data_IF_388559052298
#
_entry.id   IF_388559052298
#
_cell.length_a   1.000
_cell.length_b   1.000
_cell.length_c   1.000
_cell.angle_alpha   90.00
_cell.angle_beta   90.00
_cell.angle_gamma   90.00
#
_symmetry.space_group_name_H-M   'P 1'
#
loop_
_entity.id
_entity.type
_entity.pdbx_description
1 polymer ?
#
# COMPACT_ATOMS: atom_id res chain seq x y z
N UNK A 1 32.15 -6.27 10.26
CA UNK A 1 31.55 -5.94 8.59
C UNK A 1 30.90 -6.66 7.80
N UNK A 2 30.86 -7.82 7.79
CA UNK A 2 29.84 -8.67 7.20
C UNK A 2 28.26 -8.68 7.21
N UNK A 3 28.11 -8.44 8.37
CA UNK A 3 26.31 -8.32 9.14
C UNK A 3 26.17 -7.09 8.41
N UNK A 4 26.99 -5.95 8.33
CA UNK A 4 26.32 -4.46 7.77
C UNK A 4 26.21 -4.12 6.08
N UNK A 5 27.03 -4.80 5.63
CA UNK A 5 26.49 -5.51 3.88
C UNK A 5 25.45 -6.04 3.72
N UNK A 6 25.13 -7.57 3.94
CA UNK A 6 23.86 -8.35 4.19
C UNK A 6 22.98 -7.16 4.14
N UNK A 7 23.10 -6.23 5.65
CA UNK A 7 21.46 -5.22 5.62
C UNK A 7 21.74 -4.44 4.78
N UNK A 8 22.96 -3.89 4.70
CA UNK A 8 22.43 -2.41 3.39
C UNK A 8 21.92 -2.89 1.90
N UNK A 9 22.43 -4.60 1.53
CA UNK A 9 21.48 -5.65 0.40
C UNK A 9 20.45 -5.39 0.83
N UNK A 10 19.93 -6.02 1.95
CA UNK A 10 18.57 -6.39 1.99
C UNK A 10 18.12 -5.43 1.82
N UNK A 11 18.27 -4.51 2.29
CA UNK A 11 17.30 -3.24 2.60
C UNK A 11 17.25 -2.09 1.56
N UNK A 12 18.93 -2.80 0.23
CA UNK A 12 18.33 -2.02 -1.46
C UNK A 12 17.65 -2.77 -1.46
N UNK A 13 17.31 -4.17 -1.63
CA UNK A 13 16.59 -5.61 -2.68
C UNK A 13 15.10 -4.59 -2.20
N UNK A 14 14.63 -4.68 -0.60
CA UNK A 14 13.29 -4.29 -0.16
C UNK A 14 13.20 -2.79 -0.72
N UNK A 15 13.79 -1.88 -0.30
CA UNK A 15 13.79 -0.47 -0.91
C UNK A 15 13.40 0.17 -2.39
N UNK A 16 13.92 -0.58 -3.15
CA UNK A 16 14.05 -0.56 -4.59
C UNK A 16 12.93 -1.22 -5.14
N UNK A 17 13.01 -2.40 -4.48
CA UNK A 17 11.49 -3.27 -5.15
C UNK A 17 10.55 -2.61 -5.04
N UNK A 18 10.12 -2.08 -3.68
CA UNK A 18 8.92 -0.72 -3.36
C UNK A 18 8.47 0.32 -4.20
N UNK A 19 10.08 0.84 -4.24
CA UNK A 19 10.16 2.31 -5.44
C UNK A 19 9.89 2.36 -6.81
N UNK A 20 10.74 1.34 -7.17
CA UNK A 20 10.17 0.66 -8.99
C UNK A 20 8.47 0.28 -8.68
N UNK A 21 8.17 -0.52 -8.17
CA UNK A 21 6.63 -0.20 -7.69
C UNK A 21 6.04 0.35 -8.12
N UNK A 22 6.02 1.83 -7.23
CA UNK A 22 5.20 2.99 -7.37
C UNK A 22 5.70 3.51 -8.53
N UNK A 23 6.83 3.86 -8.75
CA UNK A 23 7.12 4.46 -10.22
C UNK A 23 6.41 3.85 -11.75
N UNK A 24 6.43 2.06 -11.22
CA UNK A 24 5.43 1.46 -12.19
C UNK A 24 4.43 1.64 -12.38
N UNK A 25 3.72 1.68 -11.41
CA UNK A 25 2.13 2.17 -11.14
C UNK A 25 1.87 3.66 -11.48
N UNK A 26 2.52 4.44 -11.70
CA UNK A 26 2.41 6.11 -12.03
C UNK A 26 2.26 5.67 -13.56
N UNK A 27 2.94 4.96 -14.51
CA UNK A 27 2.85 4.69 -15.89
C UNK A 27 1.60 4.23 -16.64
N UNK A 28 0.57 3.88 -15.10
CA UNK A 28 -1.02 3.53 -15.53
C UNK A 28 -1.59 4.93 -15.67
N UNK A 29 -1.30 5.88 -14.91
CA UNK A 29 -2.06 7.16 -14.73
C UNK A 29 -2.21 7.85 -15.60
N UNK A 30 -1.37 8.53 -16.86
CA UNK A 30 -1.51 9.26 -18.13
C UNK A 30 -2.35 7.63 -18.75
N UNK A 31 -2.18 6.90 -19.31
CA UNK A 31 -2.54 5.64 -19.42
C UNK A 31 -4.16 5.51 -19.51
N UNK A 32 -4.76 5.70 -17.91
CA UNK A 32 -5.74 5.53 -17.46
C UNK A 32 -6.52 7.01 -17.95
N UNK A 33 -6.11 7.93 -17.52
CA UNK A 33 -6.43 9.63 -17.33
C UNK A 33 -6.83 9.56 -19.42
N UNK A 34 -5.85 9.06 -20.45
CA UNK A 34 -6.14 9.02 -21.56
C UNK A 34 -7.18 8.00 -22.14
N UNK A 35 -7.59 6.77 -21.53
CA UNK A 35 -8.36 6.00 -22.23
C UNK A 35 -9.70 6.11 -21.74
N UNK A 36 -10.08 5.99 -20.72
CA UNK A 36 -11.06 6.09 -19.52
C UNK A 36 -11.87 7.08 -20.00
N UNK A 37 -12.93 7.06 -20.67
CA UNK A 37 -14.19 7.91 -20.92
C UNK A 37 -14.66 8.45 -19.81
N UNK A 38 -14.85 10.14 -19.67
CA UNK A 38 -15.29 10.90 -18.93
C UNK A 38 -16.99 10.16 -18.70
N UNK A 39 -17.46 10.05 -19.36
CA UNK A 39 -19.01 9.72 -19.33
C UNK A 39 -19.05 8.36 -18.15
N UNK A 40 -18.14 7.62 -18.11
CA UNK A 40 -18.42 6.60 -17.17
C UNK A 40 -17.36 7.08 -15.87
N UNK A 41 -17.17 8.87 -15.63
CA UNK A 41 -16.69 9.30 -14.49
C UNK A 41 -15.01 9.03 -14.42
N UNK A 42 -14.70 8.65 -15.85
CA UNK A 42 -12.88 8.64 -16.17
C UNK A 42 -12.15 8.04 -14.45
N UNK A 43 -10.69 8.35 -15.10
CA UNK A 43 -10.39 8.40 -13.55
C UNK A 43 -10.20 8.94 -12.63
N UNK A 44 -11.46 10.01 -12.61
CA UNK A 44 -11.70 10.24 -11.17
C UNK A 44 -12.07 9.18 -10.46
N UNK A 45 -13.19 8.08 -10.69
CA UNK A 45 -13.52 7.10 -10.06
C UNK A 45 -12.37 6.40 -9.27
N UNK A 46 -11.29 5.97 -10.57
CA UNK A 46 -10.26 5.23 -9.52
C UNK A 46 -9.34 6.72 -8.85
N UNK A 47 -9.35 7.21 -9.00
CA UNK A 47 -8.57 8.18 -7.91
C UNK A 47 -9.67 7.83 -6.64
N UNK A 48 -11.12 8.23 -6.50
CA UNK A 48 -11.92 8.33 -5.33
C UNK A 48 -11.85 6.94 -4.65
N UNK A 49 -11.69 6.06 -5.42
CA UNK A 49 -12.23 4.48 -4.95
C UNK A 49 -10.92 4.01 -4.29
N UNK A 50 -9.04 4.16 -4.77
CA UNK A 50 -8.09 4.22 -4.08
C UNK A 50 -7.67 5.25 -3.35
N UNK A 51 -8.59 6.07 -3.30
CA UNK A 51 -8.26 7.32 -1.55
C UNK A 51 -8.99 6.31 -0.46
N UNK A 52 -10.52 5.72 -0.71
CA UNK A 52 -10.82 5.00 0.01
C UNK A 52 -10.27 3.59 0.15
N UNK A 53 -9.38 3.17 -0.76
CA UNK A 53 -9.12 1.71 -0.55
C UNK A 53 -7.87 2.13 0.44
N UNK A 54 -6.73 3.37 0.48
CA UNK A 54 -5.57 3.46 1.04
C UNK A 54 -5.94 4.01 2.51
N UNK A 55 -7.43 4.13 2.97
CA UNK A 55 -7.62 4.26 4.26
C UNK A 55 -8.44 3.28 4.82
N UNK A 56 -9.14 2.53 4.16
CA UNK A 56 -9.70 1.17 4.41
C UNK A 56 -8.35 0.08 4.94
N UNK A 57 -7.24 0.00 4.07
CA UNK A 57 -6.40 -0.55 4.31
C UNK A 57 -5.57 -0.62 5.69
N UNK A 58 -5.20 0.63 5.79
CA UNK A 58 -4.60 1.30 7.42
C UNK A 58 -5.17 0.59 8.55
N UNK A 59 -6.61 1.30 8.72
CA UNK A 59 -7.81 0.61 9.24
C UNK A 59 -7.88 -0.90 9.49
N UNK A 60 -7.67 -1.90 8.84
CA UNK A 60 -7.88 -3.21 8.27
C UNK A 60 -6.32 -4.15 8.67
N UNK A 61 -5.58 -3.18 8.53
CA UNK A 61 -4.00 -3.93 8.91
C UNK A 61 -3.74 -3.78 10.14
N UNK A 62 -4.35 -2.29 11.29
CA UNK A 62 -4.51 -1.63 12.44
C UNK A 62 -3.09 -1.84 13.06
N UNK A 63 -2.07 -1.75 12.16
CA UNK A 63 -0.53 -1.66 12.84
C UNK A 63 0.07 -2.96 13.02
N UNK A 64 -0.71 -4.22 12.81
CA UNK A 64 -0.02 -5.64 12.80
C UNK A 64 0.97 -5.59 12.03
N UNK A 65 1.73 -5.64 11.10
CA UNK A 65 3.02 -5.42 10.71
C UNK A 65 3.91 -5.42 11.59
N UNK A 66 4.00 -4.05 12.36
CA UNK A 66 5.00 -3.29 12.96
C UNK A 66 4.87 -3.89 14.51
N UNK A 67 3.48 -4.35 14.72
CA UNK A 67 3.50 -5.15 16.15
C UNK A 67 3.74 -6.39 15.76
N UNK A 68 3.71 -7.34 15.04
CA UNK A 68 4.45 -8.85 14.69
C UNK A 68 6.13 -8.68 14.76
N UNK A 69 6.73 -7.16 13.92
CA UNK A 69 8.38 -7.29 14.13
C UNK A 69 8.32 -7.19 15.85
N UNK A 70 8.41 -5.98 16.40
CA UNK A 70 8.24 -6.46 17.80
C UNK A 70 8.11 -7.53 18.79
N UNK A 71 7.01 -8.49 18.54
CA UNK A 71 6.72 -9.37 19.24
C UNK A 71 7.39 -10.57 18.96
N UNK A 72 8.18 -10.87 17.67
CA UNK A 72 8.92 -12.04 17.01
C UNK A 72 10.00 -11.89 17.17
N UNK A 73 10.71 -10.72 17.63
CA UNK A 73 11.95 -10.66 18.08
C UNK A 73 11.80 -10.67 19.52
N UNK A 74 11.18 -10.74 20.13
CA UNK A 74 11.18 -10.80 21.71
C UNK A 74 11.76 -12.84 21.69
N UNK A 75 13.00 -12.07 22.77
CA UNK A 75 13.40 -13.66 23.36
C UNK A 75 12.55 -14.38 23.95
N UNK A 76 11.49 -13.89 24.66
CA UNK A 76 10.60 -14.55 25.33
C UNK A 76 9.18 -15.32 24.42
N UNK A 77 9.12 -15.36 23.45
CA UNK A 77 7.77 -15.38 22.13
C UNK A 77 8.74 -16.03 21.72
N UNK A 78 7.65 -17.16 21.21
CA UNK A 78 7.44 -18.26 20.24
C UNK A 78 7.52 -17.89 19.15
N UNK A 79 8.16 -17.52 18.11
CA UNK A 79 7.93 -16.31 16.43
C UNK A 79 7.02 -17.29 15.75
N UNK A 80 6.82 -18.86 16.02
CA UNK A 80 5.21 -19.47 15.12
C UNK A 80 4.10 -19.10 15.77
N UNK A 81 3.70 -19.12 17.01
CA UNK A 81 2.86 -19.06 18.02
C UNK A 81 2.37 -17.48 17.68
N UNK A 82 3.75 -16.50 17.58
CA UNK A 82 3.15 -14.94 17.22
C UNK A 82 2.70 -14.68 15.77
N UNK A 83 3.79 -15.27 14.74
CA UNK A 83 3.28 -15.18 13.53
C UNK A 83 1.84 -15.69 13.09
N UNK A 84 1.60 -17.08 13.58
CA UNK A 84 0.04 -17.73 13.77
C UNK A 84 -0.53 -17.08 14.00
N UNK A 85 -1.08 -16.44 15.78
CA UNK A 85 -1.48 -15.12 16.17
C UNK A 85 -2.30 -14.30 15.39
N UNK A 86 -1.03 -13.77 14.83
CA UNK A 86 -1.27 -12.35 13.79
C UNK A 86 -2.00 -12.80 12.67
N UNK A 87 -1.48 -13.72 11.70
CA UNK A 87 -2.48 -14.30 10.79
C UNK A 87 -4.12 -14.71 11.21
N UNK A 88 -4.21 -15.33 12.16
CA UNK A 88 -6.13 -15.74 12.69
C UNK A 88 -6.41 -14.31 12.95
N UNK A 89 -5.61 -13.18 13.41
CA UNK A 89 -6.57 -11.86 13.69
C UNK A 89 -6.59 -10.84 12.66
N UNK A 90 -5.97 -10.86 11.84
CA UNK A 90 -5.80 -9.96 10.18
C UNK A 90 -6.32 -10.94 9.65
N UNK A 91 -6.38 -12.64 9.54
CA UNK A 91 -7.55 -13.17 8.86
C UNK A 91 -8.68 -13.06 8.98
N UNK A 92 -9.31 -13.12 10.15
CA UNK A 92 -10.50 -12.90 10.73
C UNK A 92 -11.46 -11.51 10.55
N UNK A 93 -10.49 -10.86 10.65
CA UNK A 93 -10.86 -9.11 10.66
C UNK A 93 -11.08 -8.63 9.00
N UNK A 94 -10.28 -9.70 8.04
CA UNK A 94 -10.10 -9.60 6.63
C UNK A 94 -11.14 -10.25 5.92
N UNK A 95 -11.71 -11.04 6.64
CA UNK A 95 -12.89 -12.47 6.10
C UNK A 95 -14.14 -11.70 6.51
N UNK A 96 -14.10 -11.00 7.78
CA UNK A 96 -15.61 -10.28 8.34
C UNK A 96 -15.49 -9.38 7.48
N UNK A 97 -14.54 -8.44 7.42
CA UNK A 97 -15.04 -7.05 6.42
C UNK A 97 -15.26 -7.73 5.39
N UNK A 98 -14.51 -8.58 4.19
CA UNK A 98 -14.99 -8.33 2.93
C UNK A 98 -16.77 -9.26 3.10
N UNK A 99 -16.97 -10.20 4.06
CA UNK A 99 -18.54 -10.58 3.71
C UNK A 99 -19.21 -9.82 4.24
N UNK A 100 -19.09 -8.60 4.81
CA UNK A 100 -20.23 -7.63 5.30
C UNK A 100 -20.41 -6.37 4.05
N UNK A 101 -19.21 -6.53 3.03
CA UNK A 101 -19.21 -5.51 2.31
C UNK A 101 -19.62 -6.27 1.04
N UNK A 102 -19.36 -7.20 1.01
CA UNK A 102 -20.54 -7.97 -0.12
C UNK A 102 -21.89 -8.35 0.52
N UNK A 103 -22.20 -8.46 1.60
CA UNK A 103 -23.51 -8.37 2.11
C UNK A 103 -24.53 -7.32 2.02
N UNK A 104 -23.28 -6.12 2.40
CA UNK A 104 -24.33 -5.15 2.04
C UNK A 104 -24.00 -4.05 0.86
N UNK A 105 -23.52 -4.63 -0.45
CA UNK A 105 -23.15 -3.96 -1.34
C UNK A 105 -23.86 -3.04 -1.87
N UNK A 106 -24.70 -3.04 -2.19
CA UNK A 106 -25.91 -2.34 -2.74
C UNK A 106 -25.67 -1.08 -2.01
N UNK A 107 -26.25 -1.25 -0.47
CA UNK A 107 -26.32 0.04 0.22
C UNK A 107 -24.56 0.71 -0.34
N UNK A 108 -23.80 0.03 0.40
CA UNK A 108 -22.59 0.53 0.59
C UNK A 108 -22.12 1.53 -0.83
N UNK A 109 -22.53 0.49 -2.18
CA UNK A 109 -22.00 1.83 -3.66
C UNK A 109 -22.85 2.75 -3.61
N UNK A 110 -24.35 2.30 -2.91
CA UNK A 110 -25.29 3.83 -3.38
C UNK A 110 -24.87 4.89 -2.34
N UNK A 111 -24.47 4.78 -0.93
CA UNK A 111 -23.92 5.82 0.02
C UNK A 111 -22.61 6.86 -0.61
N UNK A 112 -21.91 5.66 -1.82
CA UNK A 112 -20.51 5.95 -2.01
C UNK A 112 -20.88 6.46 -3.63
N UNK A 113 -22.26 6.85 -3.67
CA UNK A 113 -22.78 7.41 -5.32
C UNK A 113 -22.30 6.33 -6.27
N UNK A 114 -22.35 4.93 -6.05
CA UNK A 114 -22.00 4.32 -7.47
C UNK A 114 -22.87 2.74 -7.12
N UNK A 115 -24.32 3.52 -6.86
CA UNK A 115 -25.40 2.10 -7.22
C UNK A 115 -25.52 1.75 -8.42
N UNK A 116 -25.21 2.25 -9.32
CA UNK A 116 -25.30 2.59 -11.14
C UNK A 116 -24.36 1.03 -11.48
N UNK A 117 -22.98 1.24 -10.58
CA UNK A 117 -22.18 0.42 -10.94
C UNK A 117 -21.44 -0.08 -9.15
N UNK A 118 -22.07 -1.45 -8.38
CA UNK A 118 -22.25 -1.62 -6.98
C UNK A 118 -20.89 -2.67 -6.84
N UNK A 119 -20.46 -3.13 -8.03
CA UNK A 119 -19.19 -3.85 -8.65
C UNK A 119 -18.07 -3.47 -8.22
N UNK A 120 -17.90 -1.98 -8.57
CA UNK A 120 -16.50 -1.34 -7.99
C UNK A 120 -16.29 -1.26 -6.78
N UNK A 121 -16.78 -1.15 -5.98
CA UNK A 121 -17.19 -1.72 -4.36
C UNK A 121 -16.60 -2.44 -4.07
N UNK A 122 -17.49 -3.51 -4.74
CA UNK A 122 -17.06 -4.89 -4.28
C UNK A 122 -15.78 -6.17 -4.16
N UNK A 123 -15.01 -5.33 -5.79
CA UNK A 123 -13.79 -5.97 -6.51
C UNK A 123 -12.66 -4.85 -5.88
N UNK A 124 -13.60 -3.65 -5.29
CA UNK A 124 -12.08 -3.44 -4.48
C UNK A 124 -12.46 -3.22 -2.57
N UNK A 125 -12.92 -3.99 -2.26
CA UNK A 125 -13.18 -4.43 -0.69
C UNK A 125 -12.39 -6.17 -0.77
N UNK A 126 -13.03 -6.90 -2.07
CA UNK A 126 -12.12 -8.54 -1.31
C UNK A 126 -10.92 -8.04 -2.12
N UNK A 127 -10.42 -6.96 -3.06
CA UNK A 127 -8.65 -6.27 -2.95
C UNK A 127 -8.23 -6.16 -1.91
N UNK A 128 -8.89 -4.98 -0.97
CA UNK A 128 -8.41 -4.67 0.45
C UNK A 128 -8.22 -6.15 1.39
N UNK A 129 -9.44 -7.02 1.49
CA UNK A 129 -9.49 -7.75 2.49
C UNK A 129 -8.25 -8.74 2.02
N UNK A 130 -8.06 -8.85 0.96
CA UNK A 130 -6.81 -10.08 0.42
C UNK A 130 -5.72 -8.97 0.52
N UNK A 131 -5.74 -7.90 0.14
CA UNK A 131 -4.23 -7.26 0.57
C UNK A 131 -3.62 -6.90 2.19
N UNK A 132 -4.82 -6.69 3.00
CA UNK A 132 -4.49 -6.69 4.32
C UNK A 132 -4.23 -7.89 5.01
N UNK A 133 -4.58 -9.45 4.63
CA UNK A 133 -4.30 -10.08 4.85
C UNK A 133 -2.62 -10.64 4.72
N UNK A 134 -2.56 -10.48 3.19
CA UNK A 134 -1.12 -10.79 2.59
C UNK A 134 -0.04 -9.80 3.33
N UNK A 135 -0.45 -8.88 3.89
CA UNK A 135 0.56 -7.77 4.88
C UNK A 135 1.12 -9.14 5.26
N UNK A 136 1.04 -10.01 6.02
CA UNK A 136 1.82 -10.60 7.14
C UNK A 136 2.54 -11.90 6.67
N UNK A 137 2.24 -12.31 5.81
CA UNK A 137 2.73 -13.17 5.17
C UNK A 137 4.12 -12.59 4.73
N UNK A 138 3.76 -11.13 3.65
CA UNK A 138 5.08 -10.46 3.33
C UNK A 138 5.77 -9.80 4.19
N UNK A 139 5.38 -9.72 5.64
CA UNK A 139 6.42 -9.20 6.80
C UNK A 139 7.07 -10.62 7.03
N UNK A 140 6.54 -11.54 7.42
CA UNK A 140 7.17 -13.18 7.51
C UNK A 140 8.05 -13.30 6.59
N UNK A 141 8.18 -13.13 5.47
CA UNK A 141 9.18 -13.25 4.38
C UNK A 141 10.33 -12.04 4.80
N UNK A 142 10.03 -10.78 5.33
CA UNK A 142 11.17 -10.09 5.87
C UNK A 142 11.94 -10.24 7.02
N UNK A 143 11.22 -10.91 7.74
CA UNK A 143 11.19 -11.23 8.96
C UNK A 143 12.57 -12.87 9.03
N UNK A 144 12.28 -13.97 7.91
CA UNK A 144 13.02 -15.16 7.51
C UNK A 144 14.02 -14.48 6.75
N UNK A 145 14.30 -13.50 6.38
CA UNK A 145 15.47 -12.73 5.48
C UNK A 145 15.60 -13.37 4.37
N UNK A 146 13.98 -13.33 3.38
CA UNK A 146 14.17 -13.81 1.90
C UNK A 146 13.98 -12.67 1.10
N UNK A 147 14.29 -11.50 0.61
CA UNK A 147 14.05 -10.62 0.19
C UNK A 147 14.29 -10.84 -1.23
N UNK A 148 14.60 -11.74 -1.77
CA UNK A 148 14.49 -11.84 -3.47
C UNK A 148 12.91 -12.25 -3.73
N UNK A 149 12.72 -13.49 -2.66
CA UNK A 149 11.06 -13.89 -3.03
C UNK A 149 10.16 -12.86 -2.72
N UNK A 150 10.37 -12.05 -1.92
CA UNK A 150 9.40 -10.92 -1.30
C UNK A 150 9.75 -10.17 -2.53
N UNK A 151 10.30 -9.39 -3.33
CA UNK A 151 10.71 -8.27 -4.24
C UNK A 151 10.16 -9.23 -5.34
N UNK A 152 10.40 -10.57 -5.77
CA UNK A 152 9.58 -11.58 -7.23
C UNK A 152 8.24 -11.20 -6.92
N UNK A 153 7.87 -11.22 -5.88
CA UNK A 153 6.37 -11.35 -5.74
C UNK A 153 5.74 -10.26 -5.85
N UNK A 154 6.80 -8.55 -5.33
CA UNK A 154 5.76 -7.79 -5.50
C UNK A 154 5.84 -6.89 -7.04
N UNK A 155 7.14 -7.61 -7.36
CA UNK A 155 7.82 -7.31 -8.96
C UNK A 155 6.46 -7.96 -9.53
N UNK A 156 6.06 -9.13 -9.81
CA UNK A 156 5.33 -9.94 -10.26
C UNK A 156 3.89 -9.49 -10.02
N UNK A 157 3.84 -9.14 -9.18
CA UNK A 157 2.08 -8.29 -9.43
C UNK A 157 1.68 -6.87 -9.79
N UNK A 158 3.20 -5.79 -9.80
CA UNK A 158 3.32 -5.06 -10.42
C UNK A 158 3.63 -5.50 -12.17
N UNK A 159 4.01 -5.89 -12.73
CA UNK A 159 4.18 -6.63 -14.10
C UNK A 159 3.02 -7.04 -14.81
N UNK A 160 2.31 -8.02 -13.86
CA UNK A 160 1.13 -8.87 -14.58
C UNK A 160 0.15 -7.51 -14.46
N UNK A 161 -0.16 -6.57 -13.14
CA UNK A 161 -0.82 -5.64 -13.53
C UNK A 161 -1.06 -4.34 -14.56
N UNK A 162 0.75 -4.23 -14.75
CA UNK A 162 1.20 -3.32 -16.12
C UNK A 162 0.53 -4.00 -17.24
N UNK A 163 0.88 -5.07 -17.23
CA UNK A 163 1.08 -6.13 -18.74
C UNK A 163 -0.75 -6.17 -19.43
N UNK A 164 -1.66 -6.55 -18.01
CA UNK A 164 -3.11 -6.88 -17.86
C UNK A 164 -3.72 -4.77 -18.62
N UNK A 165 -3.51 -3.79 -17.88
CA UNK A 165 -3.82 -2.58 -18.16
C UNK A 165 -3.18 -2.06 -19.58
N UNK A 166 -2.08 -2.42 -20.04
CA UNK A 166 -1.68 -2.09 -21.19
C UNK A 166 -2.21 -2.46 -22.69
N UNK A 167 -2.24 -4.37 -22.34
CA UNK A 167 -3.10 -4.96 -23.10
C UNK A 167 -4.88 -4.11 -23.51
N UNK A 168 -5.33 -3.78 -22.67
CA UNK A 168 -6.65 -3.65 -22.30
C UNK A 168 -6.54 -2.33 -22.73
N UNK A 169 -5.83 -1.61 -22.39
CA UNK A 169 -6.41 -0.04 -22.54
C UNK A 169 -5.77 0.40 -23.76
N UNK A 170 -4.35 0.28 -23.54
CA UNK A 170 -3.69 0.35 -25.05
C UNK A 170 -3.78 -0.65 -26.95
N UNK A 171 -3.72 -1.88 -26.45
CA UNK A 171 -3.72 -2.98 -27.54
C UNK A 171 -4.98 -2.63 -28.19
N UNK A 172 -6.42 -3.00 -27.21
CA UNK A 172 -7.50 -3.22 -27.37
C UNK A 172 -8.47 -1.83 -27.11
N UNK A 173 -7.73 -0.91 -27.05
CA UNK A 173 -8.72 0.12 -26.87
C UNK A 173 -9.81 0.33 -25.86
N UNK A 174 -9.75 -0.57 -24.90
CA UNK A 174 -11.00 -0.27 -23.77
C UNK A 174 -10.57 1.12 -23.30
N UNK A 175 -11.90 1.07 -22.46
CA UNK A 175 -12.38 2.73 -21.86
C UNK A 175 -13.03 2.40 -20.76
N UNK A 176 -13.57 1.18 -20.01
CA UNK A 176 -14.37 0.48 -19.19
C UNK A 176 -13.58 0.92 -17.59
N UNK A 177 -13.93 1.95 -16.91
CA UNK A 177 -13.00 1.73 -15.32
C UNK A 177 -13.21 0.22 -14.81
N UNK A 178 -14.21 -0.44 -15.03
CA UNK A 178 -14.25 -1.58 -14.71
C UNK A 178 -13.29 -2.62 -15.23
N UNK A 179 -12.54 -2.45 -15.68
CA UNK A 179 -11.38 -3.15 -15.94
C UNK A 179 -10.44 -2.84 -15.19
N UNK A 180 -9.84 -1.85 -14.50
CA UNK A 180 -8.84 -1.24 -14.08
C UNK A 180 -8.87 -2.02 -12.14
N UNK A 181 -10.10 -1.86 -12.06
CA UNK A 181 -10.57 -2.58 -10.31
C UNK A 181 -10.72 -4.44 -11.01
N UNK A 182 -10.85 -4.98 -11.91
CA UNK A 182 -11.05 -5.82 -12.24
C UNK A 182 -9.91 -7.11 -12.58
N UNK A 183 -8.52 -5.96 -13.28
CA UNK A 183 -7.38 -6.54 -12.93
C UNK A 183 -6.28 -6.74 -11.75
N UNK A 184 -6.77 -5.34 -10.97
CA UNK A 184 -6.04 -5.42 -9.81
C UNK A 184 -6.60 -6.63 -8.86
N UNK A 185 -7.94 -6.85 -8.93
CA UNK A 185 -8.26 -8.68 -8.03
C UNK A 185 -7.88 -9.84 -8.53
N UNK A 186 -7.54 -9.79 -10.03
CA UNK A 186 -7.18 -10.50 -10.64
C UNK A 186 -5.45 -11.17 -9.87
N UNK A 187 -4.75 -10.12 -10.11
CA UNK A 187 -3.19 -10.05 -9.67
C UNK A 187 -3.12 -9.98 -8.15
N UNK A 188 -4.03 -9.59 -7.36
CA UNK A 188 -4.08 -9.96 -5.64
C UNK A 188 -4.51 -11.18 -5.44
N UNK A 189 -5.34 -11.80 -6.62
CA UNK A 189 -5.25 -13.69 -6.10
C UNK A 189 -4.37 -14.35 -6.49
N UNK A 190 -3.81 -14.20 -7.74
CA UNK A 190 -3.04 -14.82 -8.18
C UNK A 190 -1.68 -14.81 -6.95
N UNK A 191 -1.16 -13.38 -6.10
CA UNK A 191 -0.18 -13.50 -5.53
C UNK A 191 -0.85 -14.30 -4.29
N UNK A 192 -2.35 -14.14 -3.73
CA UNK A 192 -2.67 -14.50 -2.66
C UNK A 192 -2.50 -16.16 -2.66
N UNK A 193 -2.56 -16.92 -3.95
CA UNK A 193 -2.62 -18.25 -4.16
C UNK A 193 -0.56 -18.64 -4.30
N UNK A 194 -0.14 -17.40 -4.80
CA UNK A 194 1.34 -18.02 -4.31
C UNK A 194 1.73 -17.67 -2.94
N UNK A 195 1.05 -17.28 -1.97
CA UNK A 195 1.23 -17.01 -1.19
C UNK A 195 0.78 -18.39 -0.21
N UNK A 196 0.00 -18.98 -0.42
CA UNK A 196 -0.64 -20.38 0.40
C UNK A 196 1.04 -20.95 0.83
N UNK A 197 1.60 -21.12 0.32
CA UNK A 197 3.17 -22.02 1.17
C UNK A 197 3.63 -21.48 2.64
N UNK A 198 3.20 -20.15 2.68
CA UNK A 198 3.74 -19.29 3.53
C UNK A 198 2.69 -18.88 4.56
N UNK A 199 1.57 -19.76 4.59
CA UNK A 199 0.56 -19.69 5.70
C UNK A 199 0.67 -21.21 6.75
N UNK A 200 1.46 -20.34 7.81
CA UNK A 200 1.58 -21.37 8.80
C UNK A 200 0.86 -21.19 10.13
N UNK A 201 -0.47 -22.19 10.34
CA UNK A 201 -1.20 -22.14 11.23
C UNK A 201 -0.82 -22.76 12.53
N UNK A 202 0.61 -23.36 12.74
CA UNK A 202 0.79 -24.37 13.37
C UNK A 202 0.90 -23.71 14.68
N UNK A 203 1.17 -22.35 15.15
CA UNK A 203 1.36 -22.30 16.34
C UNK A 203 -0.14 -21.66 17.31
N UNK A 204 -1.15 -22.36 16.42
CA UNK A 204 -2.53 -21.99 16.76
C UNK A 204 -2.38 -20.44 17.44
N UNK A 205 -3.94 -20.06 17.56
CA UNK A 205 -4.27 -18.75 18.12
C UNK A 205 -3.92 -18.88 19.75
N UNK A 206 -2.94 -17.54 20.22
CA UNK A 206 -3.44 -17.42 21.60
C UNK A 206 -3.86 -16.34 22.36
N UNK A 207 -4.84 -16.43 22.91
CA UNK A 207 -5.76 -15.21 23.54
C UNK A 207 -4.94 -14.29 24.17
N UNK A 208 -3.79 -14.26 25.01
CA UNK A 208 -3.48 -13.49 25.90
C UNK A 208 -2.57 -12.94 25.01
N UNK A 209 -1.64 -13.60 24.20
CA UNK A 209 -1.11 -12.97 23.25
C UNK A 209 -1.21 -11.74 22.25
N UNK A 210 -2.40 -12.26 21.68
CA UNK A 210 -3.55 -11.16 21.00
C UNK A 210 -4.00 -9.95 21.31
N UNK A 211 -4.33 -10.21 22.82
CA UNK A 211 -4.42 -8.84 23.68
C UNK A 211 -3.27 -8.07 23.74
N UNK A 212 -2.03 -8.83 24.37
CA UNK A 212 -1.22 -7.92 24.41
C UNK A 212 -1.06 -6.80 23.18
N UNK A 213 -1.12 -7.77 22.02
CA UNK A 213 -0.71 -7.04 20.89
C UNK A 213 -1.35 -6.40 20.02
N UNK A 214 -2.98 -6.48 20.14
CA UNK A 214 -3.78 -5.49 20.39
C UNK A 214 -3.66 -4.25 20.83
N UNK A 215 -3.34 -4.06 22.46
CA UNK A 215 -2.99 -3.06 23.08
C UNK A 215 -2.11 -2.09 22.40
N UNK A 216 -0.69 -3.08 21.90
CA UNK A 216 0.28 -2.07 21.42
C UNK A 216 -0.04 -1.54 19.75
N UNK A 217 -0.97 -2.23 19.32
CA UNK A 217 -0.86 -1.68 17.65
C UNK A 217 -2.09 -0.86 17.74
N UNK A 218 -2.69 -0.10 18.87
CA UNK A 218 -4.11 0.55 18.98
C UNK A 218 -3.43 2.23 18.54
N UNK A 219 -2.03 2.52 19.17
CA UNK A 219 -1.23 3.68 19.31
C UNK A 219 -1.39 3.97 17.18
N UNK A 220 -0.41 2.68 17.06
CA UNK A 220 0.00 2.85 15.81
C UNK A 220 -0.84 2.82 14.49
N UNK A 221 -2.35 2.47 14.91
CA UNK A 221 -3.38 2.78 14.57
C UNK A 221 -3.94 3.69 14.22
N UNK A 222 -3.37 4.64 15.23
CA UNK A 222 -4.37 6.05 15.04
C UNK A 222 -3.79 6.71 14.37
N UNK A 223 -1.93 6.52 14.44
CA UNK A 223 -0.97 7.01 14.21
C UNK A 223 -0.91 6.75 12.23
N UNK A 224 -1.40 5.51 12.02
CA UNK A 224 -1.46 5.93 10.88
C UNK A 224 -2.95 6.21 9.75
N UNK A 225 -4.15 5.99 10.78
CA UNK A 225 -4.70 6.60 10.41
C UNK A 225 -4.78 7.91 10.19
N UNK A 226 -4.42 9.09 11.08
CA UNK A 226 -4.12 10.79 10.93
C UNK A 226 -2.90 10.16 9.81
N UNK A 227 -2.17 10.15 9.45
CA UNK A 227 -1.07 9.98 9.04
C UNK A 227 -1.59 9.42 7.32
N UNK A 228 -2.60 8.54 6.85
CA UNK A 228 -3.30 8.22 5.74
C UNK A 228 -4.56 9.48 5.56
N UNK A 229 -5.15 9.89 6.11
CA UNK A 229 -5.95 10.80 6.17
C UNK A 229 -5.23 12.15 5.18
N UNK A 230 -4.25 12.59 5.97
CA UNK A 230 -3.58 13.52 5.37
C UNK A 230 -3.19 13.63 3.91
N UNK A 231 -2.73 12.51 3.42
CA UNK A 231 -2.52 12.09 2.08
C UNK A 231 -3.88 11.67 1.16
N UNK A 232 -5.09 11.57 1.84
CA UNK A 232 -5.82 11.16 1.06
C UNK A 232 -7.81 11.70 1.00
N UNK A 233 -7.64 13.00 2.57
CA UNK A 233 -8.65 13.34 2.85
C UNK A 233 -9.09 14.03 1.67
N UNK A 234 -8.43 15.25 1.28
CA UNK A 234 -8.90 15.91 -0.17
C UNK A 234 -9.89 15.11 -0.96
N UNK A 235 -9.14 13.99 -1.73
CA UNK A 235 -9.87 13.17 -2.64
C UNK A 235 -11.16 12.57 -2.08
N UNK A 236 -11.19 11.80 -1.04
CA UNK A 236 -12.17 11.32 -0.53
C UNK A 236 -13.42 12.60 -0.41
N UNK A 237 -13.50 14.00 0.23
CA UNK A 237 -14.14 14.99 0.52
C UNK A 237 -14.58 15.85 -0.50
N UNK A 238 -13.79 15.93 -2.06
CA UNK A 238 -14.06 16.62 -2.38
C UNK A 238 -14.93 16.70 -3.10
N UNK A 239 -15.45 15.09 -3.83
CA UNK A 239 -16.90 15.13 -4.48
C UNK A 239 -18.26 15.49 -3.06
N UNK A 240 -17.81 15.94 -1.89
CA UNK A 240 -19.10 15.99 -1.28
C UNK A 240 -19.17 17.66 -0.89
N UNK A 241 -17.88 18.12 -1.62
CA UNK A 241 -17.73 19.77 -1.08
C UNK A 241 -17.75 20.25 -2.69
N UNK A 242 -18.20 19.95 -3.53
CA UNK A 242 -17.96 20.24 -5.10
C UNK A 242 -19.47 20.22 -5.69
N UNK A 243 -19.96 21.53 -5.85
CA UNK A 243 -21.60 22.09 -6.17
C UNK A 243 -22.07 21.23 -7.42
N UNK A 244 -21.65 20.64 -8.48
CA UNK A 244 -21.69 19.55 -9.42
C UNK A 244 -21.46 18.03 -9.25
N UNK A 245 -22.10 17.23 -8.61
CA UNK A 245 -21.83 16.01 -8.31
C UNK A 245 -20.91 15.09 -9.96
N UNK A 246 -21.55 15.52 -10.75
CA UNK A 246 -20.96 15.44 -12.20
C UNK A 246 -19.79 15.43 -12.50
N UNK A 247 -19.56 16.78 -12.62
CA UNK A 247 -18.77 17.51 -12.82
C UNK A 247 -17.51 17.08 -11.98
N UNK A 248 -17.46 16.99 -10.73
CA UNK A 248 -17.13 16.70 -9.01
C UNK A 248 -16.07 15.25 -9.91
N UNK A 249 -16.29 14.53 -10.75
CA UNK A 249 -16.10 13.22 -10.98
C UNK A 249 -14.69 13.50 -12.09
N UNK A 250 -15.33 14.68 -12.75
CA UNK A 250 -14.40 15.29 -14.00
C UNK A 250 -12.76 16.13 -13.07
N UNK A 251 -13.41 16.70 -12.36
CA UNK A 251 -12.75 17.80 -11.83
C UNK A 251 -11.68 17.01 -10.97
N UNK A 252 -11.99 15.94 -10.10
CA UNK A 252 -11.39 14.85 -9.47
C UNK A 252 -10.54 14.14 -10.15
N UNK A 253 -10.73 13.67 -11.40
CA UNK A 253 -9.66 13.21 -12.38
C UNK A 253 -8.35 14.11 -12.59
N UNK A 254 -8.69 15.21 -13.13
CA UNK A 254 -7.21 15.97 -13.29
C UNK A 254 -7.05 16.24 -12.15
N UNK A 255 -7.40 16.58 -10.72
CA UNK A 255 -7.06 16.72 -10.19
C UNK A 255 -6.04 15.60 -9.00
N UNK A 256 -6.11 14.56 -9.22
CA UNK A 256 -5.89 13.43 -9.12
C UNK A 256 -4.95 13.04 -9.87
N UNK A 257 -4.77 13.32 -11.16
CA UNK A 257 -3.64 13.30 -11.99
C UNK A 257 -2.32 14.46 -11.63
N UNK A 258 -2.60 15.73 -11.71
CA UNK A 258 -2.14 16.47 -10.92
C UNK A 258 -1.41 15.87 -9.67
N UNK A 259 -2.21 15.66 -8.60
CA UNK A 259 -1.41 15.02 -7.23
C UNK A 259 -0.38 14.11 -7.66
N UNK A 260 -0.64 13.30 -8.42
CA UNK A 260 -0.17 12.02 -8.62
C UNK A 260 1.70 12.43 -9.26
N UNK A 261 1.67 13.61 -10.53
CA UNK A 261 2.82 14.41 -10.82
C UNK A 261 4.03 14.87 -8.87
N UNK A 262 3.36 15.57 -8.79
CA UNK A 262 3.52 15.98 -7.45
C UNK A 262 4.23 15.19 -6.29
N UNK A 263 3.38 13.60 -6.63
CA UNK A 263 4.14 12.53 -5.28
C UNK A 263 5.75 12.56 -5.88
N UNK A 264 5.73 12.65 -7.05
CA UNK A 264 7.33 12.21 -7.62
C UNK A 264 8.17 12.74 -6.62
N UNK A 265 7.87 13.84 -6.18
CA UNK A 265 9.33 14.77 -5.34
C UNK A 265 8.70 13.66 -3.55
N UNK A 266 8.20 13.48 -3.22
CA UNK A 266 7.90 12.53 -2.14
C UNK A 266 8.82 11.25 -2.35
N UNK A 267 8.42 10.50 -3.65
CA UNK A 267 9.21 9.70 -4.16
C UNK A 267 10.81 9.93 -3.95
N UNK A 268 11.20 10.93 -4.70
CA UNK A 268 12.73 11.29 -4.45
C UNK A 268 13.12 11.46 -3.03
N UNK A 269 12.74 12.26 -2.12
CA UNK A 269 12.23 12.37 -0.98
C UNK A 269 12.49 10.81 -0.06
N UNK A 270 11.72 9.79 -0.65
CA UNK A 270 11.90 8.91 0.10
C UNK A 270 12.86 7.98 0.02
N UNK A 271 13.53 7.89 -1.40
CA UNK A 271 14.48 7.57 -1.72
C UNK A 271 16.00 7.95 -1.54
N UNK A 272 16.03 9.16 -0.80
CA UNK A 272 16.75 9.78 -0.65
C UNK A 272 16.97 9.33 1.13
N UNK A 273 15.99 9.30 1.93
CA UNK A 273 15.35 8.69 3.53
C UNK A 273 16.22 7.40 3.34
N UNK A 274 15.74 6.44 2.45
CA UNK A 274 16.78 5.50 2.46
C UNK A 274 18.06 5.27 2.02
N UNK A 275 19.09 5.85 1.47
CA UNK A 275 20.17 6.22 1.15
C UNK A 275 20.60 6.96 2.63
N UNK A 276 19.72 7.80 3.03
CA UNK A 276 20.55 8.67 4.30
C UNK A 276 20.88 7.75 5.05
N UNK A 277 19.59 7.40 5.82
CA UNK A 277 19.28 6.96 7.37
C UNK A 277 20.28 5.55 7.71
N UNK A 278 20.94 4.63 6.82
CA UNK A 278 22.13 3.83 6.88
C UNK A 278 23.66 4.79 7.23
N UNK A 279 23.35 5.81 6.35
CA UNK A 279 24.65 6.58 6.11
C UNK A 279 24.96 7.07 7.31
N UNK A 280 23.61 8.32 7.87
CA UNK A 280 23.67 8.69 9.34
C UNK A 280 24.36 7.93 10.46
N UNK A 281 23.06 6.71 10.63
CA UNK A 281 23.42 5.60 11.32
C UNK A 281 24.90 4.70 11.66
N UNK A 282 25.65 5.01 10.23
CA UNK A 282 26.85 4.50 10.15
C UNK A 282 28.03 5.24 11.14
N UNK A 283 27.96 6.57 10.76
CA UNK A 283 28.86 8.02 10.85
C UNK A 283 28.47 8.39 12.31
N UNK A 284 27.50 8.11 13.34
CA UNK A 284 26.69 9.32 14.30
C UNK A 284 28.05 9.23 15.32
N UNK A 285 29.13 8.15 15.38
CA UNK A 285 30.30 7.76 16.02
C UNK A 285 31.17 9.06 15.50
N UNK A 286 31.38 9.49 14.18
CA UNK A 286 32.73 9.99 14.10
C UNK A 286 32.79 11.64 14.59
N UNK A 287 33.77 12.08 14.52
CA UNK A 287 34.46 13.36 15.41
C UNK A 287 33.65 14.66 14.65
N UNK A 288 33.53 14.37 13.23
CA UNK A 288 32.77 15.05 12.23
C UNK A 288 31.34 15.28 11.50
N UNK A 289 30.43 14.16 12.33
CA UNK A 289 29.21 13.56 12.12
C UNK A 289 28.67 14.79 11.50
N UNK A 290 28.39 16.07 12.45
CA UNK A 290 28.11 17.21 12.56
C UNK A 290 27.90 17.95 11.29
N UNK A 291 29.60 17.95 10.28
CA UNK A 291 29.92 18.58 9.15
C UNK A 291 28.64 17.76 8.15
N UNK A 292 29.32 16.50 8.15
CA UNK A 292 28.56 15.62 7.16
C UNK A 292 27.03 15.54 6.99
N UNK A 293 26.43 15.46 8.49
CA UNK A 293 25.02 16.06 8.33
C UNK A 293 24.14 17.01 7.82
N UNK A 294 25.29 18.32 7.73
CA UNK A 294 25.03 20.14 7.38
C UNK A 294 25.25 19.73 5.57
N UNK A 295 26.21 19.03 5.05
CA UNK A 295 26.65 18.77 4.16
C UNK A 295 25.22 17.90 3.52
N UNK A 296 24.84 17.15 3.74
CA UNK A 296 24.24 16.23 3.27
C UNK A 296 22.40 17.09 3.36
N UNK A 297 22.35 17.58 4.08
CA UNK A 297 20.93 17.91 4.19
C UNK A 297 21.06 19.66 3.49
N UNK A 298 22.25 20.08 3.08
CA UNK A 298 22.36 21.15 2.06
C UNK A 298 22.17 20.69 0.95
N UNK A 299 22.58 19.41 0.48
CA UNK A 299 22.61 19.01 -0.62
C UNK A 299 21.21 18.31 -0.87
N UNK A 300 20.41 18.07 -0.05
CA UNK A 300 19.12 17.47 -0.05
C UNK A 300 17.96 19.02 -0.39
N UNK A 301 18.60 19.81 0.62
CA UNK A 301 17.18 21.24 0.36
C UNK A 301 17.71 21.45 -1.11
N UNK A 302 18.53 21.70 -1.68
CA UNK A 302 18.70 21.93 -2.72
C UNK A 302 18.50 21.09 -3.82
N UNK A 303 18.30 19.83 -4.10
CA UNK A 303 17.87 19.04 -4.65
C UNK A 303 16.51 19.29 -4.63
N UNK A 304 15.73 19.56 -3.54
CA UNK A 304 14.29 19.75 -3.19
C UNK A 304 13.74 21.17 -4.02
N UNK A 305 14.26 22.29 -3.79
CA UNK A 305 14.75 23.40 -4.17
C UNK A 305 14.36 23.58 -5.98
N UNK A 306 15.45 22.57 -6.44
CA UNK A 306 15.49 22.85 -8.19
C UNK A 306 14.91 21.87 -8.62
N UNK A 307 13.97 20.99 -7.99
CA UNK A 307 13.12 19.83 -8.76
C UNK A 307 11.70 20.48 -9.25
N UNK A 308 11.32 20.35 -10.29
CA UNK A 308 10.47 21.28 -10.70
C UNK A 308 9.33 20.89 -9.86
#
# INVERSE_FOLDING_TARGET
MAGLKSLAKDTAIYGLSSIVGRFLNYLLVPIYAAAMSAASGGYGVVTEVYAWTALLMVILTYGMETTFFRFVNKETENSERVYSTVLFMVGSTSLIFAALCMLFLHPVAGMMGYGDHPWYIGMMALVIAMDAFQCIPFAYLRYKKRPIRFAALKLLFILLNITLNLVYYVVMKGSDVFYAFFFNLICTSVIMVLMVPYLKFNGGFDKPLAKRMLIYSYPILILGVAGILNQVADKIIFRHIYPDKVEAKTQLAIYGACSKIAMIMAMLTQAFRYAYEPFVFGKSRDKDSKIIYAQAMKYFICLLYTSP
#
